data_IF_369033786127
#
_entry.id   IF_369033786127
#
_cell.length_a   1.000
_cell.length_b   1.000
_cell.length_c   1.000
_cell.angle_alpha   90.00
_cell.angle_beta   90.00
_cell.angle_gamma   90.00
#
_symmetry.space_group_name_H-M   'P 1'
#
loop_
_entity.id
_entity.type
_entity.pdbx_description
1 polymer ?
#
# COMPACT_ATOMS: atom_id res chain seq x y z
N UNK A 1 -12.15 30.98 -4.07
CA UNK A 1 -11.91 30.10 -4.84
C UNK A 1 -11.22 28.92 -3.59
N UNK A 2 -11.48 28.02 -2.81
CA UNK A 2 -10.65 28.11 -1.63
C UNK A 2 -9.50 26.75 -2.58
N UNK A 3 -8.46 27.02 -2.19
CA UNK A 3 -7.25 26.25 -2.89
C UNK A 3 -8.05 24.93 -2.56
N UNK A 4 -7.65 24.07 -3.53
CA UNK A 4 -7.75 22.53 -3.38
C UNK A 4 -6.75 22.01 -2.94
N UNK A 5 -6.84 21.31 -1.68
CA UNK A 5 -6.01 20.85 -0.54
C UNK A 5 -5.36 19.93 -1.83
N UNK A 6 -4.42 19.94 -2.42
CA UNK A 6 -3.78 18.61 -3.39
C UNK A 6 -3.40 17.44 -2.08
N UNK A 7 -4.29 16.37 -1.67
CA UNK A 7 -3.69 15.36 -0.99
C UNK A 7 -2.92 14.39 -1.93
N UNK A 8 -1.60 14.54 -1.70
CA UNK A 8 -0.06 14.04 -2.09
C UNK A 8 0.01 12.31 -1.08
N UNK A 9 -0.19 11.28 -1.79
CA UNK A 9 -0.21 9.80 -1.34
C UNK A 9 1.06 9.21 -1.58
N UNK A 10 1.80 8.80 -0.75
CA UNK A 10 2.73 8.10 -0.83
C UNK A 10 3.38 6.79 0.11
N UNK A 11 4.05 5.93 -0.69
CA UNK A 11 4.47 4.31 -0.27
C UNK A 11 5.89 4.46 -0.32
N UNK A 12 6.30 4.17 0.85
CA UNK A 12 7.97 4.52 1.27
C UNK A 12 8.11 2.53 1.01
N UNK A 13 8.50 2.25 0.36
CA UNK A 13 9.20 0.61 0.79
C UNK A 13 10.68 0.56 1.36
N UNK A 14 10.82 -0.28 2.07
CA UNK A 14 12.43 -1.01 2.30
C UNK A 14 12.10 -2.76 2.18
N UNK A 15 13.00 -3.18 1.53
CA UNK A 15 13.15 -4.52 0.98
C UNK A 15 14.72 -4.90 1.06
N UNK A 16 15.19 -5.95 0.48
CA UNK A 16 16.28 -6.22 0.05
C UNK A 16 17.17 -5.61 -0.54
N UNK A 17 16.45 -4.97 -1.33
CA UNK A 17 17.12 -3.73 -2.30
C UNK A 17 17.60 -2.19 -1.86
N UNK A 18 16.97 -2.09 -0.07
CA UNK A 18 16.93 -0.78 0.43
C UNK A 18 16.06 -0.15 0.46
N UNK A 19 15.69 1.13 0.31
CA UNK A 19 14.43 2.10 0.30
C UNK A 19 14.61 2.43 -0.96
N UNK A 20 12.94 2.91 -1.22
CA UNK A 20 12.19 2.78 -2.21
C UNK A 20 10.83 3.88 -2.06
N UNK A 21 10.36 5.06 -3.01
CA UNK A 21 9.25 6.00 -2.30
C UNK A 21 8.30 5.96 -4.11
N UNK A 22 7.63 5.71 -3.59
CA UNK A 22 6.36 5.24 -4.85
C UNK A 22 5.16 6.33 -4.67
N UNK A 23 5.12 7.73 -5.29
CA UNK A 23 3.69 8.17 -5.56
C UNK A 23 2.84 7.40 -5.81
N UNK A 24 1.48 7.44 -5.21
CA UNK A 24 0.38 7.02 -5.44
C UNK A 24 -0.91 7.85 -6.39
N UNK A 25 -0.82 7.43 -7.34
CA UNK A 25 -1.48 8.33 -8.02
C UNK A 25 -3.11 7.60 -8.92
N UNK A 26 -2.31 6.19 -8.80
CA UNK A 26 -3.61 5.14 -9.57
C UNK A 26 -5.16 4.48 -9.08
N UNK A 27 -6.03 3.96 -9.41
CA UNK A 27 -6.83 3.64 -8.83
C UNK A 27 -6.59 2.38 -7.79
N UNK A 28 -5.85 1.35 -8.79
CA UNK A 28 -5.44 -0.19 -8.14
C UNK A 28 -4.20 -0.25 -8.58
N UNK A 29 -3.18 -0.53 -6.99
CA UNK A 29 -1.54 -1.38 -7.23
C UNK A 29 -1.53 -2.41 -6.61
N UNK A 30 -1.18 -3.31 -7.84
CA UNK A 30 -0.99 -4.47 -7.33
C UNK A 30 0.55 -4.65 -6.65
N UNK A 31 1.03 -5.22 -5.45
CA UNK A 31 1.99 -5.34 -4.68
C UNK A 31 2.77 -6.81 -4.00
N UNK A 32 3.99 -7.35 -4.64
CA UNK A 32 4.44 -8.67 -4.49
C UNK A 32 5.69 -8.67 -5.32
N UNK A 33 6.42 -9.64 -5.12
CA UNK A 33 7.47 -10.07 -5.94
C UNK A 33 7.58 -10.18 -7.54
N UNK A 34 6.39 -10.47 -7.91
CA UNK A 34 6.62 -10.63 -8.66
C UNK A 34 6.85 -9.63 -10.16
N UNK A 35 7.21 -9.75 -11.18
CA UNK A 35 8.04 -8.63 -11.94
C UNK A 35 6.72 -7.94 -12.78
N UNK A 36 5.45 -8.35 -12.54
CA UNK A 36 4.24 -7.51 -13.36
C UNK A 36 3.53 -6.91 -12.00
N UNK A 37 3.98 -6.90 -11.26
CA UNK A 37 3.04 -6.11 -9.93
C UNK A 37 3.64 -4.83 -10.23
N UNK A 38 2.99 -3.89 -10.05
CA UNK A 38 2.68 -2.29 -10.14
C UNK A 38 3.75 -1.61 -9.10
N UNK A 39 3.77 -2.46 -7.92
CA UNK A 39 4.98 -2.48 -6.86
C UNK A 39 5.62 -3.67 -6.83
N UNK A 40 6.58 -3.57 -7.23
CA UNK A 40 7.21 -4.97 -6.95
C UNK A 40 8.08 -5.09 -5.88
N UNK A 41 8.24 -5.75 -4.91
CA UNK A 41 9.44 -6.17 -3.25
C UNK A 41 9.94 -6.95 -3.92
N UNK A 42 11.33 -7.35 -3.58
CA UNK A 42 12.50 -7.87 -3.14
C UNK A 42 12.42 -8.53 -2.36
N UNK A 43 12.10 -9.98 -2.19
CA UNK A 43 12.03 -10.88 -1.13
C UNK A 43 11.71 -12.16 -1.49
N UNK A 44 12.01 -12.95 -0.44
CA UNK A 44 11.65 -14.93 -1.39
C UNK A 44 10.25 -14.90 -0.53
N UNK A 45 10.38 -13.80 0.96
CA UNK A 45 8.89 -13.76 1.73
C UNK A 45 7.33 -12.92 1.44
N UNK A 46 7.76 -12.65 0.08
CA UNK A 46 6.89 -12.02 -0.27
C UNK A 46 6.18 -12.40 -1.24
N UNK A 47 4.31 -13.01 -1.43
CA UNK A 47 3.95 -13.71 -2.15
C UNK A 47 4.18 -13.22 -3.59
N UNK A 48 3.97 -13.93 -5.00
CA UNK A 48 3.80 -13.58 -5.90
C UNK A 48 3.25 -12.26 -6.28
N UNK A 49 2.06 -12.45 -5.59
CA UNK A 49 0.99 -11.12 -5.76
C UNK A 49 0.49 -11.47 -4.16
N UNK A 50 0.70 -10.05 -3.60
CA UNK A 50 0.47 -10.05 -1.93
C UNK A 50 -0.33 -9.11 -1.69
N UNK A 51 -0.37 -8.46 -1.91
CA UNK A 51 -1.30 -7.48 -1.56
C UNK A 51 -2.15 -6.43 -2.34
N UNK A 52 -3.20 -5.93 -2.44
CA UNK A 52 -3.57 -4.83 -3.43
C UNK A 52 -4.12 -3.39 -2.81
N UNK A 53 -3.87 -2.26 -3.45
CA UNK A 53 -4.08 -1.44 -2.97
C UNK A 53 -5.31 -1.02 -3.72
N UNK A 54 -6.56 -0.46 -3.43
CA UNK A 54 -7.63 0.32 -4.16
C UNK A 54 -7.94 1.93 -3.56
N UNK A 55 -7.94 2.58 -4.11
CA UNK A 55 -8.27 4.26 -3.94
C UNK A 55 -9.56 3.81 -3.91
N UNK A 56 -10.33 4.90 -2.92
CA UNK A 56 -11.65 4.80 -2.51
C UNK A 56 -12.20 6.62 -2.45
N UNK A 57 -13.13 6.53 -2.73
CA UNK A 57 -13.54 8.60 -2.31
C UNK A 57 -13.87 8.91 -1.57
N UNK A 58 -13.36 10.06 -0.57
CA UNK A 58 -14.11 10.34 0.33
C UNK A 58 -15.53 10.98 0.21
N UNK A 59 -16.54 10.19 1.17
CA UNK A 59 -17.59 10.92 0.78
C UNK A 59 -18.51 12.35 1.24
N UNK A 60 -16.80 13.17 1.72
CA UNK A 60 -17.18 14.45 2.82
C UNK A 60 -15.81 15.37 2.25
N UNK A 61 -15.24 15.28 1.23
CA UNK A 61 -14.32 16.21 0.72
C UNK A 61 -14.11 16.20 -0.89
N UNK A 62 -14.39 17.36 -1.25
CA UNK A 62 -14.50 17.41 -2.89
C UNK A 62 -13.09 16.70 -3.27
N UNK A 63 -12.18 16.17 -4.17
CA UNK A 63 -11.47 15.70 -4.84
C UNK A 63 -10.41 14.69 -4.08
N UNK A 64 -10.97 14.36 -2.77
CA UNK A 64 -10.04 13.68 -1.76
C UNK A 64 -10.42 12.30 -1.77
N UNK A 65 -9.25 11.38 -1.85
CA UNK A 65 -9.33 9.86 -1.44
C UNK A 65 -8.69 9.71 0.30
N UNK A 66 -8.74 8.06 -0.44
CA UNK A 66 -7.98 7.14 0.57
C UNK A 66 -7.78 5.61 -0.35
N UNK A 67 -6.60 5.26 0.25
CA UNK A 67 -6.18 3.97 -0.24
C UNK A 67 -6.57 2.59 0.74
N UNK A 68 -7.24 1.72 0.59
CA UNK A 68 -7.03 -0.25 1.36
C UNK A 68 -6.15 -0.41 0.45
N UNK A 69 -5.87 -1.27 1.67
CA UNK A 69 -4.50 -2.32 1.24
C UNK A 69 -5.73 -3.51 1.72
N UNK A 70 -5.31 -4.53 0.55
CA UNK A 70 -5.77 -5.71 0.99
C UNK A 70 -5.39 -7.08 0.78
N UNK A 71 -4.97 -8.00 1.87
CA UNK A 71 -4.40 -9.17 1.74
C UNK A 71 -4.75 -10.44 0.03
N UNK A 72 -3.46 -10.51 -0.82
CA UNK A 72 -4.08 -11.40 -1.72
C UNK A 72 -4.49 -10.46 -2.99
N UNK A 73 -4.58 -11.34 -4.17
CA UNK A 73 -5.16 -10.67 -5.50
C UNK A 73 -6.44 -10.84 -5.53
N UNK A 74 -6.48 -10.14 -6.78
CA UNK A 74 -8.24 -9.72 -7.40
C UNK A 74 -9.23 -11.18 -7.10
N UNK A 75 -8.58 -12.71 -7.18
CA UNK A 75 -9.03 -13.73 -7.12
C UNK A 75 -9.28 -14.03 -6.19
N UNK A 76 -9.09 -13.34 -4.26
CA UNK A 76 -9.57 -13.68 -3.36
C UNK A 76 -8.40 -14.84 -2.81
N UNK A 77 -7.05 -14.77 -3.55
CA UNK A 77 -6.23 -15.95 -2.97
C UNK A 77 -5.07 -14.91 -2.18
N UNK A 78 -5.27 -15.03 -0.96
CA UNK A 78 -4.50 -14.38 0.22
C UNK A 78 -2.96 -14.90 -0.12
N UNK A 79 -2.00 -13.84 0.73
CA UNK A 79 -0.56 -14.05 0.98
C UNK A 79 -0.32 -15.33 1.59
N UNK A 80 1.46 -15.76 1.32
CA UNK A 80 1.43 -16.39 2.55
C UNK A 80 1.89 -16.17 4.12
N UNK A 81 2.20 -14.75 4.18
CA UNK A 81 2.77 -14.11 5.20
C UNK A 81 1.15 -13.46 5.86
N UNK A 82 0.50 -12.78 5.34
CA UNK A 82 -0.67 -12.01 5.46
C UNK A 82 -0.06 -10.56 5.49
N UNK A 83 -0.82 -9.86 5.62
CA UNK A 83 -0.50 -8.11 6.12
C UNK A 83 -0.48 -8.02 7.89
N UNK A 84 1.23 -7.36 8.53
CA UNK A 84 0.70 -6.95 9.30
C UNK A 84 0.98 -5.79 9.54
N UNK A 85 -0.07 -4.75 10.20
CA UNK A 85 -0.43 -3.18 9.92
C UNK A 85 -0.13 -2.62 11.65
N UNK A 86 0.88 -1.73 12.04
CA UNK A 86 1.18 -1.59 13.16
C UNK A 86 0.87 -2.20 14.32
N UNK A 87 1.59 -4.00 13.93
CA UNK A 87 2.02 -4.98 14.92
C UNK A 87 0.40 -5.95 14.33
N UNK A 88 -0.21 -5.43 13.77
CA UNK A 88 -1.28 -6.29 14.29
C UNK A 88 -1.61 -7.01 12.74
N UNK A 89 -1.88 -8.08 12.81
CA UNK A 89 -2.12 -9.19 11.14
C UNK A 89 -3.46 -8.60 11.10
N UNK A 90 -3.84 -8.58 9.85
CA UNK A 90 -5.12 -7.65 9.07
C UNK A 90 -5.53 -8.01 7.73
N UNK A 91 -6.34 -9.06 7.42
CA UNK A 91 -6.35 -9.05 6.21
C UNK A 91 -7.17 -7.71 4.89
N UNK A 92 -7.82 -6.64 5.92
CA UNK A 92 -7.73 -5.51 4.98
C UNK A 92 -8.11 -4.68 6.20
N UNK A 93 -7.35 -3.44 5.55
CA UNK A 93 -7.09 -1.89 6.17
C UNK A 93 -7.30 -0.64 5.51
N UNK A 94 -8.16 0.15 5.71
CA UNK A 94 -7.96 1.30 5.32
C UNK A 94 -6.91 2.56 5.97
N UNK A 95 -5.49 2.90 5.28
CA UNK A 95 -4.24 3.21 5.19
C UNK A 95 -4.74 4.89 5.71
N UNK A 96 -4.16 5.35 7.09
CA UNK A 96 -3.84 6.02 7.24
C UNK A 96 -2.22 6.54 7.58
N UNK A 97 -1.99 7.96 7.90
CA UNK A 97 -0.91 8.63 7.30
C UNK A 97 0.33 8.04 8.80
N UNK A 98 1.24 7.29 7.98
CA UNK A 98 2.54 6.84 8.77
C UNK A 98 2.41 5.05 9.01
N UNK A 99 0.58 4.64 8.88
CA UNK A 99 0.92 3.43 8.90
C UNK A 99 1.83 2.55 8.48
N UNK A 100 2.56 1.73 9.27
CA UNK A 100 3.59 0.09 9.32
C UNK A 100 2.79 -0.55 8.33
N UNK A 101 2.68 -1.30 7.42
CA UNK A 101 2.50 -2.56 7.16
C UNK A 101 3.61 -3.43 6.80
N UNK A 102 3.75 -4.58 7.16
CA UNK A 102 4.98 -5.56 7.22
C UNK A 102 4.41 -7.18 6.59
N UNK A 103 5.03 -7.33 5.34
CA UNK A 103 4.43 -8.12 4.16
C UNK A 103 5.66 -9.59 4.69
N UNK A 104 6.65 -9.21 5.28
CA UNK A 104 7.38 -10.47 5.31
C UNK A 104 8.64 -10.10 6.52
N UNK A 105 9.35 -10.93 6.67
CA UNK A 105 10.62 -10.81 6.92
C UNK A 105 11.35 -9.45 6.72
N UNK A 106 11.80 -8.78 7.27
CA UNK A 106 12.61 -7.69 6.72
C UNK A 106 12.09 -6.52 5.29
N UNK A 107 10.85 -6.77 4.97
CA UNK A 107 10.03 -6.55 3.90
C UNK A 107 9.09 -4.93 4.17
N UNK A 108 8.97 -3.80 4.38
CA UNK A 108 7.94 -3.68 4.88
C UNK A 108 7.61 -2.14 4.45
N UNK A 109 6.88 -1.80 4.13
CA UNK A 109 6.22 -0.20 3.57
C UNK A 109 5.78 0.79 4.46
N UNK A 110 5.98 1.97 4.68
CA UNK A 110 5.22 3.38 5.39
C UNK A 110 4.14 4.05 4.64
N UNK A 111 3.47 4.27 4.86
CA UNK A 111 2.14 5.27 4.19
C UNK A 111 2.27 6.66 4.49
N UNK A 112 2.53 7.61 3.60
CA UNK A 112 2.17 8.87 3.72
C UNK A 112 1.36 9.24 3.22
N UNK A 113 0.67 10.44 3.92
CA UNK A 113 -0.65 11.10 3.26
C UNK A 113 0.01 12.77 3.73
N UNK A 114 0.49 13.30 2.49
CA UNK A 114 0.89 14.55 2.47
C UNK A 114 -0.06 15.95 2.46
N UNK A 115 -0.58 16.81 2.50
CA UNK A 115 -1.26 17.83 2.42
C UNK A 115 -0.22 18.83 1.37
N UNK A 116 -0.51 18.82 0.14
CA UNK A 116 0.09 20.06 -0.79
C UNK A 116 -0.54 21.22 -0.80
#
# INVERSE_FOLDING_TARGET
>A
MAAELNENHLLIIEDDQGRKEFPLENSVYSIGRDRNCSIRLISQFVSRHHATLVRFPRKNQNNGYYYRIIDGDSKGKPSANGLVINGRKLPTHNLKNEDEIVFGPQVRAIYYKKLG
#
